data_IF_676923359100
#
_entry.id   IF_676923359100
#
_cell.length_a   1.000
_cell.length_b   1.000
_cell.length_c   1.000
_cell.angle_alpha   90.00
_cell.angle_beta   90.00
_cell.angle_gamma   90.00
#
_symmetry.space_group_name_H-M   'P 1'
#
loop_
_entity.id
_entity.type
_entity.pdbx_description
1 polymer ?
#
# COMPACT_ATOMS: atom_id res chain seq x y z
N UNK A 1 -20.83 15.01 35.98
CA UNK A 1 -21.38 15.42 35.02
C UNK A 1 -21.04 14.48 33.78
N UNK A 2 -21.97 13.66 33.59
CA UNK A 2 -21.67 12.79 32.06
C UNK A 2 -20.86 12.58 31.36
N UNK A 3 -19.61 11.41 31.64
CA UNK A 3 -19.41 10.62 30.53
C UNK A 3 -20.52 10.50 29.32
N UNK A 4 -19.97 10.37 28.33
CA UNK A 4 -20.59 9.64 27.28
C UNK A 4 -20.25 10.17 25.73
N UNK A 5 -18.98 10.01 25.34
CA UNK A 5 -18.48 9.67 23.99
C UNK A 5 -18.04 8.06 23.96
N UNK A 6 -18.79 7.06 23.82
CA UNK A 6 -19.15 5.59 23.69
C UNK A 6 -18.86 5.89 21.98
N UNK A 7 -18.01 5.26 21.64
CA UNK A 7 -18.13 4.99 19.94
C UNK A 7 -19.81 4.23 19.61
N UNK A 8 -20.13 4.68 19.23
CA UNK A 8 -21.49 3.73 18.91
C UNK A 8 -21.40 2.75 18.41
N UNK A 9 -22.31 1.56 18.13
CA UNK A 9 -22.84 0.68 17.79
C UNK A 9 -22.59 0.88 16.25
N UNK A 10 -23.34 2.15 15.91
CA UNK A 10 -23.47 2.25 14.45
C UNK A 10 -22.09 2.99 14.04
N UNK A 11 -20.97 3.27 14.79
CA UNK A 11 -19.85 3.79 14.12
C UNK A 11 -18.88 2.43 13.98
N UNK A 12 -19.01 1.15 14.51
CA UNK A 12 -18.87 -0.08 14.36
C UNK A 12 -19.35 -0.23 13.23
N UNK A 13 -20.74 -0.68 12.81
CA UNK A 13 -21.34 -1.26 12.05
C UNK A 13 -20.76 -0.34 10.29
N UNK A 14 -20.79 0.91 10.53
CA UNK A 14 -20.71 1.63 9.32
C UNK A 14 -19.04 1.30 9.37
N UNK A 15 -18.07 1.33 10.44
CA UNK A 15 -16.71 0.86 10.35
C UNK A 15 -16.29 -0.58 9.39
N UNK A 16 -17.16 -1.75 9.82
CA UNK A 16 -17.80 -3.31 9.51
C UNK A 16 -17.54 -2.67 8.06
N UNK A 17 -18.55 -2.23 7.62
CA UNK A 17 -18.84 -2.39 5.80
C UNK A 17 -18.12 -1.81 5.72
N UNK A 18 -17.07 -0.39 6.23
CA UNK A 18 -16.05 0.18 5.31
C UNK A 18 -14.97 -0.52 5.25
N UNK A 19 -14.61 -1.47 6.05
CA UNK A 19 -13.46 -2.86 6.48
C UNK A 19 -14.24 -3.72 5.05
N UNK A 20 -15.42 -4.02 4.75
CA UNK A 20 -15.69 -5.57 4.16
C UNK A 20 -15.85 -4.98 2.69
N UNK A 21 -15.94 -3.59 2.53
CA UNK A 21 -16.20 -2.78 1.24
C UNK A 21 -14.82 -2.69 0.90
N UNK A 22 -13.34 -2.01 1.67
CA UNK A 22 -12.35 -2.30 1.19
C UNK A 22 -11.38 -3.49 0.79
N UNK A 23 -11.74 -4.88 1.53
CA UNK A 23 -11.53 -6.04 1.47
C UNK A 23 -12.25 -6.69 0.07
N UNK A 24 -13.80 -6.25 -0.26
CA UNK A 24 -14.48 -6.52 -1.56
C UNK A 24 -13.79 -5.76 -2.50
N UNK A 25 -13.60 -4.19 -2.34
CA UNK A 25 -13.19 -3.51 -3.79
C UNK A 25 -11.72 -3.61 -4.17
N UNK A 26 -10.81 -3.83 -2.92
CA UNK A 26 -9.58 -4.55 -3.71
C UNK A 26 -9.62 -5.98 -3.94
N UNK A 27 -10.16 -6.30 -3.80
CA UNK A 27 -10.89 -8.06 -4.73
C UNK A 27 -10.55 -7.87 -5.94
N UNK A 28 -11.51 -6.47 -6.36
CA UNK A 28 -11.82 -6.03 -7.36
C UNK A 28 -11.44 -4.99 -8.57
N UNK A 29 -10.73 -4.28 -7.97
CA UNK A 29 -10.03 -2.94 -8.52
C UNK A 29 -8.10 -3.45 -8.72
N UNK A 30 -8.21 -4.38 -10.10
CA UNK A 30 -7.45 -4.43 -11.05
C UNK A 30 -7.25 -2.60 -11.37
N UNK A 31 -6.65 -2.26 -10.92
CA UNK A 31 -5.69 -0.84 -11.03
C UNK A 31 -5.55 -0.80 -12.95
N UNK A 32 -6.36 -0.57 -13.99
CA UNK A 32 -5.93 -0.55 -14.95
C UNK A 32 -5.08 0.07 -15.35
N UNK A 33 -3.40 -0.58 -15.22
CA UNK A 33 -2.26 -0.06 -15.59
C UNK A 33 -2.58 0.71 -16.88
N UNK A 34 -2.25 2.35 -16.99
CA UNK A 34 -2.68 2.90 -18.07
C UNK A 34 -1.32 1.62 -18.98
N UNK A 35 -2.60 1.89 -20.15
CA UNK A 35 -1.99 1.30 -21.27
C UNK A 35 -0.45 1.22 -21.74
N UNK A 36 -0.27 2.54 -21.50
CA UNK A 36 1.46 2.81 -22.47
C UNK A 36 2.52 2.75 -21.64
N UNK A 37 1.75 3.02 -19.85
CA UNK A 37 2.76 2.43 -18.96
C UNK A 37 3.03 0.58 -19.27
N UNK A 38 2.34 -0.28 -19.72
CA UNK A 38 2.15 -1.44 -19.62
C UNK A 38 2.92 -1.80 -20.67
N UNK A 39 2.38 -1.14 -21.97
CA UNK A 39 3.81 -1.01 -23.10
C UNK A 39 5.10 -1.22 -23.02
N UNK A 40 5.14 0.44 -22.36
CA UNK A 40 6.69 0.55 -21.45
C UNK A 40 7.50 -0.51 -20.82
N UNK A 41 7.08 -0.86 -20.10
CA UNK A 41 7.27 -2.28 -18.80
C UNK A 41 7.13 -3.17 -19.87
N UNK A 42 6.93 -3.52 -20.99
CA UNK A 42 7.31 -4.92 -21.70
C UNK A 42 8.26 -4.45 -23.16
N UNK A 43 8.76 -3.64 -22.73
CA UNK A 43 10.08 -3.43 -24.12
C UNK A 43 10.45 -4.15 -24.23
N UNK A 44 10.79 -4.97 -25.34
CA UNK A 44 11.79 -5.80 -25.71
C UNK A 44 13.13 -5.41 -26.14
N UNK A 45 14.33 -5.98 -25.91
CA UNK A 45 15.43 -5.76 -26.53
C UNK A 45 15.26 -4.56 -27.72
N UNK A 46 14.80 -5.01 -28.65
CA UNK A 46 15.31 -4.82 -30.00
C UNK A 46 14.02 -2.82 -30.26
N UNK A 47 13.16 -3.12 -29.40
CA UNK A 47 12.19 -1.95 -28.94
C UNK A 47 13.28 -0.73 -28.57
N UNK A 48 14.10 -1.28 -27.52
CA UNK A 48 14.63 -0.32 -26.69
C UNK A 48 15.81 -0.04 -27.98
N UNK A 49 16.20 -0.62 -28.58
CA UNK A 49 17.72 -0.54 -29.21
C UNK A 49 16.84 0.67 -30.73
N UNK A 50 15.56 0.01 -30.61
CA UNK A 50 15.33 1.39 -31.82
C UNK A 50 14.55 2.46 -31.50
N UNK A 51 14.32 2.80 -30.15
CA UNK A 51 14.09 3.98 -29.67
C UNK A 51 14.95 5.33 -30.05
N UNK A 52 14.46 6.13 -30.08
CA UNK A 52 15.27 7.63 -29.97
C UNK A 52 15.73 8.01 -28.34
N UNK A 53 16.67 9.10 -28.29
CA UNK A 53 16.84 9.42 -26.62
C UNK A 53 15.79 9.96 -26.38
N UNK A 54 15.02 10.79 -27.26
CA UNK A 54 13.68 11.65 -27.06
C UNK A 54 13.04 10.72 -26.17
N UNK A 55 12.27 9.64 -27.06
CA UNK A 55 11.02 8.68 -26.97
C UNK A 55 11.74 8.00 -25.16
N UNK A 56 12.71 7.86 -25.25
CA UNK A 56 13.54 7.04 -23.72
C UNK A 56 13.19 8.15 -22.80
N UNK A 57 13.28 9.35 -23.07
CA UNK A 57 13.18 10.35 -21.68
C UNK A 57 11.72 10.72 -21.65
N UNK A 58 10.57 10.50 -22.99
CA UNK A 58 9.20 10.04 -22.64
C UNK A 58 8.68 9.39 -21.65
N UNK A 59 9.11 7.87 -22.16
CA UNK A 59 9.02 6.78 -21.62
C UNK A 59 9.29 6.78 -20.22
N UNK A 60 10.21 7.20 -19.70
CA UNK A 60 10.84 7.65 -18.20
C UNK A 60 10.33 8.24 -17.36
N UNK A 61 9.49 9.68 -18.25
CA UNK A 61 8.82 10.42 -17.66
C UNK A 61 6.83 10.22 -17.11
N UNK A 62 6.78 9.31 -18.19
CA UNK A 62 5.74 8.53 -17.96
C UNK A 62 5.49 7.35 -16.79
N UNK A 63 6.40 6.52 -16.74
CA UNK A 63 7.01 5.46 -15.72
C UNK A 63 6.80 6.54 -14.41
N UNK A 64 7.43 7.52 -14.41
CA UNK A 64 7.81 8.35 -13.12
C UNK A 64 6.30 9.15 -12.77
N UNK A 65 5.51 9.60 -13.63
CA UNK A 65 3.97 9.72 -13.28
C UNK A 65 3.02 8.62 -12.76
N UNK A 66 3.55 7.34 -13.24
CA UNK A 66 2.74 5.82 -13.25
C UNK A 66 3.11 5.45 -11.44
N UNK A 67 4.32 6.09 -11.17
CA UNK A 67 5.15 5.64 -9.79
C UNK A 67 4.61 6.65 -9.18
N UNK A 68 4.54 7.82 -9.25
CA UNK A 68 3.84 8.65 -8.66
C UNK A 68 2.57 8.00 -8.13
N UNK A 69 1.64 7.56 -8.58
CA UNK A 69 0.39 7.07 -8.34
C UNK A 69 0.00 6.16 -7.56
N UNK A 70 1.52 5.26 -7.85
CA UNK A 70 1.57 3.98 -7.18
C UNK A 70 1.72 4.18 -5.81
N UNK A 71 2.63 5.39 -5.41
CA UNK A 71 3.20 5.94 -4.50
C UNK A 71 1.91 6.31 -3.43
N UNK A 72 0.76 7.12 -4.15
CA UNK A 72 -0.18 7.08 -3.37
C UNK A 72 -1.27 6.29 -3.43
N UNK A 73 -1.22 5.21 -3.75
CA UNK A 73 -2.08 3.70 -3.19
C UNK A 73 -1.16 3.37 -1.91
N UNK A 74 0.28 3.40 -1.83
CA UNK A 74 0.74 3.40 -0.84
C UNK A 74 0.45 4.02 0.51
N UNK A 75 0.65 5.07 -0.05
CA UNK A 75 0.18 6.07 0.86
C UNK A 75 -1.37 5.76 1.59
N UNK A 76 -2.31 5.13 0.76
CA UNK A 76 -3.28 4.80 0.88
C UNK A 76 -3.55 3.51 2.51
N UNK A 77 -3.31 2.47 1.79
CA UNK A 77 -3.06 1.49 2.91
C UNK A 77 -1.99 1.57 3.99
N UNK A 78 -1.04 2.19 4.03
CA UNK A 78 -0.03 2.85 5.08
C UNK A 78 -1.20 3.37 6.13
N UNK A 79 -2.23 4.02 5.45
CA UNK A 79 -3.06 5.05 6.38
C UNK A 79 -3.83 4.04 7.06
N UNK A 80 -4.27 2.77 6.53
CA UNK A 80 -5.43 2.40 6.97
C UNK A 80 -4.34 1.38 7.91
N UNK A 81 -3.28 0.83 7.54
CA UNK A 81 -2.45 0.02 8.33
C UNK A 81 -1.89 0.59 9.64
N UNK A 82 -1.51 1.79 9.68
CA UNK A 82 -1.32 2.48 10.81
C UNK A 82 -2.95 2.43 11.66
N UNK A 83 -4.10 2.79 11.27
CA UNK A 83 -5.50 3.26 11.60
C UNK A 83 -5.68 2.10 12.16
N UNK A 84 -5.43 0.67 11.64
CA UNK A 84 -5.85 -0.42 12.18
C UNK A 84 -4.64 -0.63 13.73
N UNK A 85 -3.44 -0.30 13.20
CA UNK A 85 -3.00 -0.57 14.43
C UNK A 85 -3.10 0.23 15.79
N UNK A 86 -3.32 1.61 15.26
CA UNK A 86 -3.90 2.41 16.51
C UNK A 86 -5.34 2.00 17.20
N UNK A 87 -6.24 1.34 16.73
CA UNK A 87 -7.53 1.13 16.99
C UNK A 87 -7.34 0.06 17.81
N UNK A 88 -6.28 -1.47 17.71
CA UNK A 88 -5.71 -2.24 18.30
C UNK A 88 -5.23 -1.70 19.89
N UNK A 89 -3.96 -1.20 19.33
CA UNK A 89 -3.39 -0.68 20.49
C UNK A 89 -4.54 -0.09 21.73
N UNK A 90 -5.63 0.73 21.09
CA UNK A 90 -6.57 1.35 22.06
C UNK A 90 -7.19 0.47 22.91
N UNK A 91 -7.38 -0.63 21.78
CA UNK A 91 -8.22 -2.07 22.61
C UNK A 91 -7.65 -2.87 23.77
N UNK A 92 -6.53 -2.98 23.46
CA UNK A 92 -5.50 -3.69 24.20
C UNK A 92 -4.90 -2.53 25.98
N UNK A 93 -5.25 -1.45 25.54
CA UNK A 93 -5.14 -0.18 26.94
C UNK A 93 -5.92 -0.43 27.58
N UNK A 94 -7.27 -0.09 26.94
CA UNK A 94 -8.29 -0.64 27.67
C UNK A 94 -8.29 -1.93 28.43
N UNK A 95 -8.26 -3.14 28.04
CA UNK A 95 -8.61 -4.41 28.25
C UNK A 95 -6.98 -4.82 29.37
N UNK A 96 -5.64 -4.19 28.88
CA UNK A 96 -4.63 -4.70 29.69
C UNK A 96 -4.58 -5.11 31.12
N UNK A 97 -5.40 -4.17 31.84
CA UNK A 97 -5.10 -4.27 33.18
C UNK A 97 -5.78 -5.62 33.41
N UNK A 98 -7.35 -6.25 32.76
CA UNK A 98 -7.68 -7.55 32.87
C UNK A 98 -6.41 -8.98 32.79
N UNK A 99 -5.76 -9.14 32.35
CA UNK A 99 -4.05 -9.92 32.41
C UNK A 99 -2.97 -9.65 33.38
N UNK A 100 -2.20 -10.59 33.70
CA UNK A 100 -1.11 -10.71 34.40
C UNK A 100 -0.38 -9.59 34.21
N UNK A 101 0.29 -9.10 35.14
CA UNK A 101 1.04 -7.80 34.98
C UNK A 101 2.57 -8.40 34.29
N UNK A 102 2.85 -9.74 34.66
CA UNK A 102 3.95 -10.08 34.47
C UNK A 102 3.98 -10.50 32.96
N UNK A 103 2.45 -10.82 32.42
CA UNK A 103 2.61 -11.79 31.21
C UNK A 103 2.95 -10.36 29.47
N UNK A 104 3.64 -10.76 28.93
CA UNK A 104 4.08 -10.26 27.79
C UNK A 104 3.15 -9.35 26.99
N UNK A 105 3.31 -7.99 26.91
CA UNK A 105 2.31 -7.24 26.24
C UNK A 105 1.87 -8.32 24.86
N UNK A 106 2.62 -8.84 23.81
CA UNK A 106 2.12 -8.85 23.01
C UNK A 106 1.56 -10.36 23.00
N UNK A 107 1.52 -11.31 24.12
CA UNK A 107 0.37 -12.21 24.60
C UNK A 107 -1.02 -11.59 25.11
N UNK A 108 -0.62 -10.42 25.48
CA UNK A 108 -2.15 -9.70 25.99
C UNK A 108 -2.64 -9.27 25.13
N UNK A 109 -1.75 -8.66 23.59
CA UNK A 109 -2.59 -8.19 22.57
C UNK A 109 -3.16 -9.47 22.07
N UNK A 110 -2.32 -10.90 21.40
CA UNK A 110 -3.33 -11.74 20.69
C UNK A 110 -4.64 -12.09 21.54
N UNK A 111 -4.75 -12.28 22.84
CA UNK A 111 -5.84 -12.95 23.53
C UNK A 111 -6.81 -11.70 23.53
N UNK A 112 -6.68 -10.50 23.21
CA UNK A 112 -7.41 -9.64 23.45
C UNK A 112 -8.07 -9.46 21.91
N UNK A 113 -7.27 -9.61 21.25
CA UNK A 113 -8.13 -9.98 19.78
C UNK A 113 -8.83 -11.05 19.53
N UNK A 114 -8.05 -12.09 20.19
CA UNK A 114 -8.80 -13.17 19.49
C UNK A 114 -10.05 -13.49 20.62
N UNK A 115 -10.75 -12.46 21.72
CA UNK A 115 -11.28 -12.74 23.05
C UNK A 115 -12.84 -11.39 21.99
N UNK A 116 -12.18 -10.60 21.30
CA UNK A 116 -13.19 -9.24 20.50
C UNK A 116 -13.12 -9.54 19.46
N UNK A 117 -14.59 -10.35 18.67
CA UNK A 117 -14.75 -10.09 17.42
C UNK A 117 -14.56 -9.06 16.59
N UNK A 118 -14.62 -8.03 17.02
CA UNK A 118 -14.34 -6.77 16.43
C UNK A 118 -12.95 -6.00 16.18
N UNK A 119 -11.87 -6.83 16.96
CA UNK A 119 -10.53 -7.05 17.27
C UNK A 119 -9.68 -8.01 16.54
N UNK A 120 -10.82 -8.77 16.21
CA UNK A 120 -10.39 -9.76 15.35
C UNK A 120 -10.33 -8.85 13.56
N UNK A 121 -11.72 -8.53 13.74
CA UNK A 121 -11.96 -8.03 11.82
C UNK A 121 -10.70 -6.69 11.54
N UNK A 122 -10.26 -5.84 12.78
CA UNK A 122 -9.41 -4.68 12.71
C UNK A 122 -7.94 -5.81 12.80
N UNK A 123 -8.01 -6.83 12.75
CA UNK A 123 -6.89 -7.12 12.79
C UNK A 123 -6.34 -7.51 11.46
N UNK A 124 -7.48 -8.78 11.28
CA UNK A 124 -7.54 -9.34 9.18
C UNK A 124 -7.22 -7.84 8.73
N UNK A 125 -8.23 -6.76 9.15
CA UNK A 125 -7.75 -5.46 7.66
C UNK A 125 -6.53 -5.32 7.92
N UNK A 126 -5.75 -5.24 9.13
CA UNK A 126 -4.60 -4.85 9.54
C UNK A 126 -3.77 -5.82 8.81
N UNK A 127 -3.14 -6.94 8.54
CA UNK A 127 -2.69 -7.82 7.45
C UNK A 127 -2.82 -7.63 6.57
N UNK A 128 -4.57 -7.51 5.98
CA UNK A 128 -4.45 -7.14 4.67
C UNK A 128 -3.31 -5.93 3.75
N UNK A 129 -3.68 -4.97 4.87
CA UNK A 129 -3.41 -3.84 4.80
C UNK A 129 -1.71 -4.02 4.36
N UNK A 130 -1.24 -4.26 5.47
CA UNK A 130 0.47 -4.85 5.51
C UNK A 130 1.11 -5.43 4.24
N UNK A 131 0.70 -6.69 4.21
CA UNK A 131 0.75 -7.09 2.90
C UNK A 131 0.68 -6.49 1.57
N UNK A 132 -0.09 -5.68 1.59
CA UNK A 132 -0.41 -4.64 0.17
C UNK A 132 0.91 -3.20 0.01
N UNK A 133 0.75 -2.98 1.23
CA UNK A 133 1.98 -2.14 1.73
C UNK A 133 3.24 -2.84 1.18
N UNK A 134 3.33 -3.99 1.87
CA UNK A 134 4.59 -5.00 1.19
C UNK A 134 5.03 -5.02 -0.20
N UNK A 135 4.06 -5.34 -0.73
CA UNK A 135 3.96 -5.75 -2.48
C UNK A 135 3.68 -4.49 -3.24
N UNK A 136 3.31 -3.26 -2.78
CA UNK A 136 3.37 -2.20 -3.27
C UNK A 136 4.69 -1.41 -3.12
N UNK A 137 5.52 -1.20 -1.75
CA UNK A 137 6.70 -1.35 -1.97
C UNK A 137 7.51 -1.48 -2.62
N UNK A 138 7.72 -2.65 -3.04
CA UNK A 138 9.02 -4.00 -3.97
C UNK A 138 8.66 -2.96 -5.41
N UNK A 139 7.22 -3.18 -5.30
CA UNK A 139 6.79 -3.06 -7.40
C UNK A 139 7.21 -1.20 -7.63
N UNK A 140 7.14 -1.01 -6.31
CA UNK A 140 7.58 1.19 -6.58
C UNK A 140 8.78 1.48 -6.93
N UNK A 141 9.69 0.62 -6.28
CA UNK A 141 11.12 0.47 -6.23
C UNK A 141 11.39 -0.29 -7.71
N UNK A 142 10.69 -1.37 -8.08
CA UNK A 142 11.09 -1.65 -9.49
C UNK A 142 10.82 -0.51 -10.43
N UNK A 143 9.63 -0.01 -10.61
CA UNK A 143 9.52 1.03 -11.09
C UNK A 143 9.88 2.04 -11.57
N UNK A 144 10.63 2.56 -10.36
CA UNK A 144 11.65 3.93 -9.82
C UNK A 144 13.11 3.43 -10.66
N UNK A 145 13.71 2.50 -10.51
CA UNK A 145 14.76 1.90 -11.15
C UNK A 145 14.75 1.24 -12.52
N UNK A 146 13.48 1.40 -12.84
CA UNK A 146 13.04 1.09 -14.76
C UNK A 146 12.83 2.51 -15.58
N UNK A 147 12.30 3.76 -15.01
CA UNK A 147 12.61 4.99 -15.49
C UNK A 147 14.07 5.29 -15.81
N UNK A 148 14.77 5.09 -14.12
CA UNK A 148 16.39 6.19 -14.38
C UNK A 148 16.72 5.51 -15.68
N UNK A 149 16.65 3.60 -15.28
CA UNK A 149 17.50 3.39 -16.52
C UNK A 149 16.90 4.10 -17.95
N UNK A 150 15.86 4.11 -17.73
CA UNK A 150 15.48 4.88 -19.04
C UNK A 150 16.19 5.93 -19.68
N UNK A 151 16.11 6.97 -18.53
CA UNK A 151 16.74 7.85 -18.59
C UNK A 151 18.34 8.18 -18.77
N UNK A 152 18.92 6.93 -18.02
CA UNK A 152 20.48 6.79 -18.31
C UNK A 152 20.79 6.76 -19.83
N UNK A 153 19.70 5.52 -20.40
CA UNK A 153 20.00 4.77 -21.93
C UNK A 153 19.71 6.34 -22.67
N UNK A 154 18.68 6.95 -22.63
CA UNK A 154 18.24 8.33 -23.19
C UNK A 154 19.65 9.02 -23.17
N UNK A 155 20.17 9.28 -21.81
CA UNK A 155 21.71 10.20 -21.68
C UNK A 155 22.78 9.68 -22.86
N UNK A 156 23.12 8.13 -23.25
CA UNK A 156 24.08 7.60 -23.54
C UNK A 156 23.67 7.99 -24.58
N UNK A 157 22.71 7.98 -25.33
CA UNK A 157 22.33 7.62 -26.71
C UNK A 157 22.69 9.57 -26.85
N UNK A 158 21.60 10.81 -26.44
CA UNK A 158 22.19 11.65 -26.93
C UNK A 158 22.98 12.13 -27.13
N UNK A 159 24.72 11.47 -26.21
CA UNK A 159 26.04 11.52 -26.32
C UNK A 159 27.05 11.09 -27.36
N UNK A 160 25.79 9.82 -28.54
CA UNK A 160 26.89 9.50 -29.13
C UNK A 160 26.02 9.37 -30.28
N UNK A 161 26.50 10.41 -31.03
CA UNK A 161 25.13 11.34 -32.21
C UNK A 161 26.03 10.39 -33.41
N UNK A 162 26.93 8.96 -33.34
CA UNK A 162 27.50 8.55 -34.71
C UNK A 162 26.68 7.11 -34.50
N UNK A 163 25.18 6.92 -34.14
CA UNK A 163 24.13 5.62 -34.29
C UNK A 163 23.27 6.11 -35.19
#
# INVERSE_FOLDING_TARGET
>A
MNGEKHCSIRDLEQLETYLNEYVKEEGMFHAEINEEVREILNFSAEELKSLSASDLYIASCLVTTYSTYVSYRLGHHNSILKWCVNIINKLVAKQASQYDKYMKYEQKKELIIMEDSFAVKVDQARQHAEYKVEMIKEKLQDLRSYSDRLERLGRIRNYDPSR
#
